data_IF_710544360459
#
_entry.id   IF_710544360459
#
_cell.length_a   1.000
_cell.length_b   1.000
_cell.length_c   1.000
_cell.angle_alpha   90.00
_cell.angle_beta   90.00
_cell.angle_gamma   90.00
#
_symmetry.space_group_name_H-M   'P 1'
#
loop_
_entity.id
_entity.type
_entity.pdbx_description
1 polymer ?
#
# COMPACT_ATOMS: atom_id res chain seq x y z
N UNK A 1 6.13 19.08 -12.87
CA UNK A 1 5.13 18.16 -12.29
C UNK A 1 5.61 17.57 -11.28
N UNK A 2 5.06 18.20 -9.88
CA UNK A 2 5.15 17.36 -8.66
C UNK A 2 3.59 17.58 -8.15
N UNK A 3 3.40 16.33 -8.01
CA UNK A 3 2.30 16.03 -7.43
C UNK A 3 1.96 14.76 -7.38
N UNK A 4 2.38 14.07 -6.75
CA UNK A 4 2.05 12.34 -6.80
C UNK A 4 2.20 12.09 -4.86
N UNK A 5 3.25 12.61 -4.21
CA UNK A 5 3.83 12.08 -3.03
C UNK A 5 3.13 13.00 -1.89
N UNK A 6 1.65 13.69 -2.25
CA UNK A 6 0.78 13.48 -1.40
C UNK A 6 -0.32 12.36 -1.04
N UNK A 7 -0.64 11.73 -1.68
CA UNK A 7 -1.80 11.02 -1.65
C UNK A 7 -1.64 9.96 -0.64
N UNK A 8 -0.87 9.08 -0.26
CA UNK A 8 -0.41 8.09 0.35
C UNK A 8 -1.00 8.63 1.65
N UNK A 9 -0.62 9.64 2.46
CA UNK A 9 -0.63 9.99 3.75
C UNK A 9 -1.74 10.74 3.73
N UNK A 10 -2.38 11.61 2.49
CA UNK A 10 -3.90 12.30 2.84
C UNK A 10 -4.45 11.23 2.40
N UNK A 11 -4.57 10.03 2.00
CA UNK A 11 -5.90 8.96 2.49
C UNK A 11 -5.40 8.12 3.85
N UNK A 12 -4.54 7.80 4.30
CA UNK A 12 -4.89 7.47 5.55
C UNK A 12 -4.85 8.56 6.33
N UNK A 13 -4.83 9.89 6.35
CA UNK A 13 -5.14 10.75 7.07
C UNK A 13 -6.61 11.04 6.98
N UNK A 14 -6.95 11.09 5.49
CA UNK A 14 -8.72 11.09 5.26
C UNK A 14 -9.43 9.98 5.90
N UNK A 15 -8.35 9.11 6.12
CA UNK A 15 -9.46 7.57 6.16
C UNK A 15 -9.69 7.77 8.30
N UNK A 16 -8.38 7.92 8.72
CA UNK A 16 -8.63 8.17 10.31
C UNK A 16 -9.41 9.73 10.29
N UNK A 17 -9.39 10.76 9.91
CA UNK A 17 -10.18 11.26 10.33
C UNK A 17 -11.63 10.88 10.23
N UNK A 18 -11.96 10.13 8.70
CA UNK A 18 -13.56 9.74 9.03
C UNK A 18 -13.84 8.93 9.69
N UNK A 19 -12.87 7.59 10.57
CA UNK A 19 -13.20 7.22 12.10
C UNK A 19 -13.37 7.77 12.83
N UNK A 20 -12.55 8.83 13.08
CA UNK A 20 -12.86 9.51 14.28
C UNK A 20 -13.86 10.34 14.16
N UNK A 21 -14.25 10.96 13.23
CA UNK A 21 -15.82 11.59 13.36
C UNK A 21 -17.05 10.34 13.21
N UNK A 22 -17.23 9.23 12.85
CA UNK A 22 -17.87 8.04 13.16
C UNK A 22 -18.27 7.77 14.46
N UNK A 23 -16.76 7.39 15.50
CA UNK A 23 -16.69 7.11 16.74
C UNK A 23 -17.03 7.93 17.21
N UNK A 24 -17.11 9.54 17.21
CA UNK A 24 -17.44 10.46 17.90
C UNK A 24 -19.20 10.91 17.79
N UNK A 25 -19.88 10.26 16.69
CA UNK A 25 -21.23 10.19 16.32
C UNK A 25 -21.61 8.86 17.48
N UNK A 26 -20.71 8.29 17.35
CA UNK A 26 -21.19 7.19 18.28
C UNK A 26 -20.79 7.26 20.47
N UNK A 27 -20.34 8.47 20.13
CA UNK A 27 -19.63 8.57 21.99
C UNK A 27 -18.61 7.49 22.48
N UNK A 28 -17.87 6.66 21.58
CA UNK A 28 -16.82 6.53 21.89
C UNK A 28 -15.77 7.13 21.99
N UNK A 29 -15.10 7.26 23.05
CA UNK A 29 -13.70 7.88 23.57
C UNK A 29 -12.46 7.47 22.74
N UNK A 30 -11.56 8.45 22.81
CA UNK A 30 -10.57 8.21 22.21
C UNK A 30 -9.60 6.94 22.23
N UNK A 31 -9.74 6.67 23.80
CA UNK A 31 -8.77 5.20 24.12
C UNK A 31 -9.81 3.98 23.72
N UNK A 32 -11.05 4.19 23.25
CA UNK A 32 -11.93 2.99 23.13
C UNK A 32 -11.55 2.89 21.22
N UNK A 33 -11.39 4.16 20.87
CA UNK A 33 -11.08 4.26 19.08
C UNK A 33 -9.85 3.82 19.04
N UNK A 34 -8.94 4.00 19.44
CA UNK A 34 -7.35 3.67 20.05
C UNK A 34 -7.12 1.84 20.31
N UNK A 35 -7.99 1.75 20.82
CA UNK A 35 -7.77 0.42 21.11
C UNK A 35 -8.89 -0.53 19.95
N UNK A 36 -9.77 -0.04 19.60
CA UNK A 36 -10.35 -0.90 18.01
C UNK A 36 -9.52 -0.46 16.78
N UNK A 37 -9.11 0.78 16.89
CA UNK A 37 -8.04 1.01 15.59
C UNK A 37 -7.03 0.26 15.31
N UNK A 38 -6.05 0.27 16.68
CA UNK A 38 -4.90 -0.57 16.33
C UNK A 38 -5.35 -2.17 16.33
N UNK A 39 -6.52 -2.88 16.45
CA UNK A 39 -6.56 -3.87 16.33
C UNK A 39 -7.42 -4.35 14.54
N UNK A 40 -7.22 -2.71 14.01
CA UNK A 40 -8.64 -3.31 12.84
C UNK A 40 -7.54 -2.75 11.87
N UNK A 41 -6.73 -1.81 12.45
CA UNK A 41 -5.76 -0.77 11.19
C UNK A 41 -4.65 -0.67 12.18
N UNK A 42 -3.37 -1.72 11.66
CA UNK A 42 -2.53 -1.11 12.33
C UNK A 42 -1.82 0.35 11.74
N UNK A 43 -1.49 1.61 12.68
CA UNK A 43 -1.24 2.44 12.23
C UNK A 43 -0.29 2.93 11.06
N UNK A 44 0.36 1.92 10.54
CA UNK A 44 1.01 1.78 9.25
C UNK A 44 0.21 0.86 8.75
N UNK A 45 -0.33 1.18 7.19
CA UNK A 45 -0.67 0.02 5.81
C UNK A 45 0.04 -1.36 6.01
N UNK A 46 -0.38 -1.90 5.06
CA UNK A 46 0.33 -3.47 5.09
C UNK A 46 1.46 -3.56 4.94
N UNK A 47 2.17 -3.98 5.77
CA UNK A 47 3.47 -4.33 5.75
C UNK A 47 4.43 -4.47 4.39
N UNK A 48 4.65 -3.85 4.03
CA UNK A 48 5.35 -3.64 2.61
C UNK A 48 6.56 -4.85 2.04
N UNK A 49 6.99 -4.86 3.25
CA UNK A 49 8.25 -6.10 2.83
C UNK A 49 7.03 -7.42 2.88
N UNK A 50 5.76 -7.96 3.38
CA UNK A 50 4.98 -8.99 2.62
C UNK A 50 4.69 -8.54 1.14
N UNK A 51 4.16 -7.09 1.41
CA UNK A 51 3.69 -6.73 -0.26
C UNK A 51 4.99 -7.53 -1.62
N UNK A 52 5.98 -6.84 -1.22
CA UNK A 52 6.87 -7.62 -2.13
C UNK A 52 6.73 -9.01 -2.00
N UNK A 53 6.90 -9.72 -0.98
CA UNK A 53 7.38 -10.78 -1.27
C UNK A 53 8.74 -11.10 -0.28
N UNK A 54 8.74 -10.34 0.01
CA UNK A 54 10.78 -10.20 0.55
C UNK A 54 10.47 -10.45 2.05
N UNK A 55 12.18 -10.77 2.44
CA UNK A 55 12.50 -10.55 3.88
C UNK A 55 12.85 -9.08 4.20
N UNK A 56 12.21 -8.58 5.58
CA UNK A 56 12.60 -7.40 5.91
C UNK A 56 14.32 -7.24 6.13
N UNK A 57 15.09 -8.49 6.21
CA UNK A 57 16.53 -8.41 6.06
C UNK A 57 17.47 -8.74 4.28
N UNK A 58 16.35 -8.54 3.67
CA UNK A 58 16.47 -8.98 2.03
C UNK A 58 17.62 -7.57 1.62
N UNK A 59 18.55 -7.92 0.94
CA UNK A 59 19.47 -7.34 0.66
C UNK A 59 18.54 -5.92 -0.58
N UNK A 60 19.22 -5.01 -0.80
CA UNK A 60 18.37 -3.50 -1.89
C UNK A 60 18.35 -4.18 -2.85
N UNK A 61 19.62 -5.01 -3.61
CA UNK A 61 18.73 -5.90 -5.00
C UNK A 61 18.45 -6.36 -5.23
N UNK A 62 17.73 -7.55 -4.07
CA UNK A 62 16.51 -8.44 -3.85
C UNK A 62 15.64 -7.73 -3.98
N UNK A 63 15.25 -6.86 -3.00
CA UNK A 63 14.21 -5.85 -3.25
C UNK A 63 14.04 -5.08 -4.45
N UNK A 64 15.12 -4.52 -4.98
CA UNK A 64 14.70 -3.39 -6.63
C UNK A 64 14.18 -5.15 -7.35
N UNK A 65 14.94 -6.10 -6.99
CA UNK A 65 14.47 -7.57 -8.21
C UNK A 65 13.15 -8.05 -8.16
N UNK A 66 12.79 -7.97 -6.78
CA UNK A 66 11.17 -8.14 -6.79
C UNK A 66 10.31 -7.16 -6.99
N UNK A 67 10.86 -5.98 -6.77
CA UNK A 67 9.41 -4.92 -7.31
C UNK A 67 9.34 -5.23 -8.78
N UNK A 68 10.58 -5.08 -10.15
CA UNK A 68 10.61 -5.02 -11.01
C UNK A 68 9.65 -6.09 -11.38
N UNK A 69 9.68 -7.33 -10.86
CA UNK A 69 9.23 -9.06 -11.48
C UNK A 69 7.89 -8.54 -11.06
N UNK A 70 7.62 -8.37 -9.99
CA UNK A 70 5.77 -7.94 -9.77
C UNK A 70 5.53 -6.90 -10.24
N UNK A 71 6.20 -6.07 -10.85
CA UNK A 71 5.58 -4.94 -11.62
C UNK A 71 5.10 -4.97 -13.52
N UNK A 72 6.43 -6.11 -13.71
CA UNK A 72 6.45 -6.83 -15.09
C UNK A 72 5.15 -7.66 -15.19
N UNK A 73 5.00 -8.52 -13.87
CA UNK A 73 3.96 -10.11 -13.69
C UNK A 73 2.17 -9.09 -13.64
N UNK A 74 2.24 -8.37 -13.00
CA UNK A 74 1.02 -7.27 -13.36
C UNK A 74 0.63 -6.12 -14.06
N UNK A 75 1.67 -6.00 -15.23
CA UNK A 75 1.63 -4.92 -15.90
C UNK A 75 0.44 -5.37 -16.96
N UNK A 76 -0.77 -3.87 -17.35
CA UNK A 76 -2.06 -4.52 -18.14
C UNK A 76 -1.69 -4.46 -19.48
N UNK A 77 -0.54 -4.04 -20.09
CA UNK A 77 0.05 -4.49 -21.35
C UNK A 77 -0.09 -6.16 -21.36
N UNK A 78 0.84 -6.78 -20.72
CA UNK A 78 1.27 -7.76 -20.43
C UNK A 78 0.00 -9.00 -20.35
N UNK A 79 -1.07 -8.56 -19.51
CA UNK A 79 -2.07 -9.02 -19.08
C UNK A 79 -3.13 -9.19 -20.17
N UNK A 80 -2.88 -7.92 -20.69
CA UNK A 80 -4.07 -7.87 -22.16
C UNK A 80 -3.62 -8.75 -23.18
N UNK A 81 -2.69 -8.72 -23.75
CA UNK A 81 -1.61 -9.52 -24.47
C UNK A 81 -2.01 -11.27 -24.04
N UNK A 82 -2.00 -11.20 -22.66
CA UNK A 82 -2.19 -12.41 -22.70
C UNK A 82 -3.73 -13.21 -22.42
N UNK A 83 -4.48 -12.08 -22.91
CA UNK A 83 -6.23 -12.30 -23.12
C UNK A 83 -6.48 -12.01 -21.78
N UNK A 84 -5.92 -11.67 -20.37
CA UNK A 84 -6.54 -12.14 -19.04
C UNK A 84 -8.28 -10.65 -19.43
N UNK A 85 -9.28 -11.00 -18.79
CA UNK A 85 -10.52 -10.17 -18.74
C UNK A 85 -9.86 -8.88 -18.30
N UNK A 86 -11.01 -8.05 -18.62
CA UNK A 86 -10.84 -6.19 -18.33
C UNK A 86 -11.18 -6.48 -16.31
N UNK A 87 -11.91 -7.14 -15.81
CA UNK A 87 -12.49 -6.58 -14.17
C UNK A 87 -10.74 -7.78 -13.88
N UNK A 88 -10.27 -8.79 -14.44
CA UNK A 88 -9.02 -9.15 -13.84
C UNK A 88 -7.54 -8.34 -13.89
N UNK A 89 -7.52 -7.33 -14.91
CA UNK A 89 -6.53 -6.31 -15.43
C UNK A 89 -7.03 -5.05 -14.25
N UNK A 90 -8.22 -4.64 -13.96
CA UNK A 90 -8.19 -3.81 -13.00
C UNK A 90 -8.03 -4.24 -11.40
N UNK A 91 -8.07 -5.63 -11.22
CA UNK A 91 -7.50 -5.97 -10.01
C UNK A 91 -6.18 -6.09 -9.75
N UNK A 92 -5.37 -6.53 -11.31
CA UNK A 92 -4.09 -6.17 -11.88
C UNK A 92 -3.33 -5.32 -11.03
N UNK A 93 -4.34 -4.12 -11.60
CA UNK A 93 -4.15 -2.56 -11.70
C UNK A 93 -3.69 -2.04 -10.27
N UNK A 94 -4.53 -2.46 -9.08
CA UNK A 94 -4.94 -2.11 -8.03
C UNK A 94 -3.50 -2.79 -6.91
N UNK A 95 -3.10 -4.54 -7.75
CA UNK A 95 -1.93 -4.66 -6.88
C UNK A 95 -0.62 -3.96 -7.46
N UNK A 96 -0.72 -3.67 -8.12
CA UNK A 96 0.51 -2.55 -8.77
C UNK A 96 0.62 -0.92 -8.60
N UNK A 97 -0.77 -0.75 -7.64
CA UNK A 97 -0.95 0.02 -6.85
C UNK A 97 -0.34 -0.49 -5.67
N UNK A 98 -0.18 -1.26 -4.79
CA UNK A 98 0.13 -1.73 -3.98
C UNK A 98 1.45 -2.19 -3.83
N UNK A 99 1.93 -2.62 -4.79
CA UNK A 99 3.55 -2.99 -5.28
C UNK A 99 4.26 -1.60 -4.82
N UNK A 100 4.13 -0.44 -5.85
CA UNK A 100 4.78 0.61 -6.06
C UNK A 100 4.37 1.13 -4.55
N UNK A 101 3.53 1.82 -3.95
CA UNK A 101 3.18 2.16 -2.36
C UNK A 101 4.36 1.49 -1.13
N UNK A 102 4.63 0.33 -1.88
CA UNK A 102 5.32 -0.80 -0.46
C UNK A 102 6.95 -0.50 -0.91
N UNK A 103 6.83 -0.67 -2.07
CA UNK A 103 8.78 -0.11 -2.72
C UNK A 103 9.04 0.82 -2.51
N UNK A 104 8.11 2.00 -2.69
CA UNK A 104 8.07 3.72 -2.05
C UNK A 104 8.37 3.90 -0.88
N UNK A 105 7.92 3.11 0.27
CA UNK A 105 7.98 2.93 1.72
C UNK A 105 9.56 2.49 1.75
N UNK A 106 9.59 1.08 1.24
CA UNK A 106 10.79 0.61 1.87
C UNK A 106 11.97 1.27 1.12
N UNK A 107 12.09 2.52 0.28
CA UNK A 107 12.71 2.94 -0.11
C UNK A 107 13.35 4.25 0.58
N UNK A 108 11.87 4.56 1.23
CA UNK A 108 12.35 5.84 1.73
C UNK A 108 12.67 5.51 3.34
N UNK A 109 12.56 4.11 3.82
CA UNK A 109 12.88 3.69 5.36
C UNK A 109 14.32 3.41 5.30
N UNK A 110 14.90 2.84 3.62
CA UNK A 110 16.58 2.76 3.73
C UNK A 110 17.38 3.59 2.99
N UNK A 111 16.80 4.36 2.70
CA UNK A 111 17.47 6.01 1.58
C UNK A 111 17.42 4.98 0.28
N UNK A 112 16.92 4.39 0.03
CA UNK A 112 17.33 3.85 -2.03
C UNK A 112 16.98 5.00 -2.83
N UNK A 113 17.81 5.42 -3.70
CA UNK A 113 17.54 6.44 -4.86
C UNK A 113 17.69 5.13 -6.28
#
# INVERSE_FOLDING_TARGET
MAAVAAADHSIHAAKRRFLDDVARRFGLGPDAVARVLGTVMPETGPDPYKVLGVSPDASDADIKSAYRNLVRENHPDRLMAEGVPEDMIELATKETQAINAAYDQIARERGLK
#
